data_IF_003737210825
#
_entry.id   IF_003737210825
#
_cell.length_a   1.000
_cell.length_b   1.000
_cell.length_c   1.000
_cell.angle_alpha   90.00
_cell.angle_beta   90.00
_cell.angle_gamma   90.00
#
_symmetry.space_group_name_H-M   'P 1'
#
loop_
_entity.id
_entity.type
_entity.pdbx_description
1 polymer ?
#
# COMPACT_ATOMS: atom_id res chain seq x y z
N UNK A 1 -29.38 -7.90 26.40
CA UNK A 1 -28.31 -6.93 26.44
C UNK A 1 -28.04 -7.35 25.00
N UNK A 2 -28.05 -6.41 23.73
CA UNK A 2 -26.81 -6.56 22.92
C UNK A 2 -25.74 -5.75 22.72
N UNK A 3 -24.88 -6.39 22.51
CA UNK A 3 -23.29 -5.70 22.45
C UNK A 3 -23.72 -5.16 21.14
N UNK A 4 -23.24 -3.56 21.35
CA UNK A 4 -22.97 -2.70 20.01
C UNK A 4 -21.53 -3.02 19.60
N UNK A 5 -20.91 -2.75 18.85
CA UNK A 5 -19.39 -3.09 18.15
C UNK A 5 -19.07 -2.41 17.08
N UNK A 6 -17.91 -1.55 17.07
CA UNK A 6 -17.31 -0.85 16.57
C UNK A 6 -16.13 -1.15 16.09
N UNK A 7 -15.45 -1.02 14.43
CA UNK A 7 -14.24 -1.43 14.04
C UNK A 7 -13.88 -0.02 14.33
N UNK A 8 -12.62 -0.21 15.09
CA UNK A 8 -11.32 1.29 14.96
C UNK A 8 -10.16 1.23 13.75
N UNK A 9 -9.69 1.93 13.07
CA UNK A 9 -8.74 2.08 12.40
C UNK A 9 -7.62 2.49 12.11
N UNK A 10 -6.47 1.95 13.06
CA UNK A 10 -5.12 3.12 12.66
C UNK A 10 -5.01 3.76 11.59
N UNK A 11 -5.35 3.65 10.17
CA UNK A 11 -5.04 4.10 8.94
C UNK A 11 -6.02 5.91 8.88
N UNK A 12 -7.31 5.66 9.94
CA UNK A 12 -8.04 6.97 10.54
C UNK A 12 -8.02 7.73 11.59
N UNK A 13 -6.63 7.39 12.12
CA UNK A 13 -6.47 8.20 13.21
C UNK A 13 -7.49 7.25 14.36
N UNK A 14 -7.70 6.02 14.28
CA UNK A 14 -7.96 5.21 15.08
C UNK A 14 -9.69 5.42 15.47
N UNK A 15 -10.54 6.38 14.53
CA UNK A 15 -11.74 6.07 14.60
C UNK A 15 -12.09 5.21 13.55
N UNK A 16 -13.66 4.75 13.65
CA UNK A 16 -14.51 4.00 13.45
C UNK A 16 -14.60 4.16 11.90
N UNK A 17 -14.45 3.65 10.55
CA UNK A 17 -14.26 3.82 9.53
C UNK A 17 -16.13 4.47 8.99
N UNK A 18 -16.98 4.27 10.05
CA UNK A 18 -18.62 4.82 9.59
C UNK A 18 -18.95 6.10 10.56
N UNK A 19 -17.95 6.48 11.63
CA UNK A 19 -17.69 7.97 12.11
C UNK A 19 -17.57 8.60 11.03
N UNK A 20 -16.52 8.62 10.16
CA UNK A 20 -16.24 9.48 8.86
C UNK A 20 -17.46 9.51 7.76
N UNK A 21 -17.59 8.24 7.52
CA UNK A 21 -18.97 8.08 6.58
C UNK A 21 -20.18 8.95 6.72
N UNK A 22 -20.61 8.92 8.40
CA UNK A 22 -21.96 9.34 8.91
C UNK A 22 -21.50 10.54 9.56
N UNK A 23 -20.83 10.78 9.79
CA UNK A 23 -20.32 12.71 10.45
C UNK A 23 -20.90 12.20 12.38
N UNK A 24 -20.62 10.73 12.68
CA UNK A 24 -21.61 10.78 13.96
C UNK A 24 -20.59 9.80 14.81
N UNK A 25 -20.29 9.37 15.49
CA UNK A 25 -20.11 8.74 16.86
C UNK A 25 -20.73 7.27 16.93
N UNK A 26 -19.97 6.30 16.32
CA UNK A 26 -20.75 4.84 16.31
C UNK A 26 -20.97 4.12 17.56
N UNK A 27 -20.64 4.59 18.77
CA UNK A 27 -21.04 4.05 19.59
C UNK A 27 -22.12 4.94 20.74
N UNK A 28 -21.83 6.40 20.90
CA UNK A 28 -22.33 7.48 21.59
C UNK A 28 -22.85 7.78 20.14
N UNK A 29 -24.03 8.69 20.39
CA UNK A 29 -25.60 9.31 19.66
C UNK A 29 -24.99 10.60 19.83
N UNK A 30 -23.39 10.65 19.16
CA UNK A 30 -23.00 12.18 19.23
C UNK A 30 -22.72 12.44 18.21
N UNK A 31 -22.85 14.31 17.49
CA UNK A 31 -22.17 14.37 16.33
C UNK A 31 -20.69 14.29 16.06
N UNK A 32 -20.10 14.22 15.47
CA UNK A 32 -18.69 13.84 15.33
C UNK A 32 -17.97 14.89 13.37
N UNK A 33 -17.28 15.59 14.32
CA UNK A 33 -16.45 16.90 12.99
C UNK A 33 -15.00 15.93 12.87
N UNK A 34 -14.98 15.70 11.75
CA UNK A 34 -13.36 15.87 10.96
C UNK A 34 -13.01 16.74 10.01
N UNK A 35 -11.74 16.85 10.27
CA UNK A 35 -11.21 17.82 8.94
C UNK A 35 -10.66 16.56 8.21
N UNK A 36 -11.17 16.04 6.88
CA UNK A 36 -10.97 15.07 6.34
C UNK A 36 -9.23 15.57 5.61
N UNK A 37 -9.01 16.83 5.33
CA UNK A 37 -8.23 17.04 4.77
C UNK A 37 -6.55 16.87 5.10
N UNK A 38 -6.83 17.28 6.56
CA UNK A 38 -5.86 17.20 7.74
C UNK A 38 -5.91 15.71 7.75
N UNK A 39 -6.90 14.75 7.97
CA UNK A 39 -6.87 13.57 8.36
C UNK A 39 -6.26 12.81 6.99
N UNK A 40 -6.34 13.40 5.77
CA UNK A 40 -5.55 12.36 4.61
C UNK A 40 -4.28 13.08 4.50
N UNK A 41 -3.84 13.99 5.20
CA UNK A 41 -2.27 14.50 5.34
C UNK A 41 -1.44 14.01 6.23
N UNK A 42 -2.47 13.91 7.49
CA UNK A 42 -1.13 13.10 8.36
C UNK A 42 -1.43 11.49 8.16
N UNK A 43 -2.29 10.99 7.22
CA UNK A 43 -2.18 9.30 6.74
C UNK A 43 -0.77 9.46 5.18
N UNK A 44 -0.90 10.81 4.97
CA UNK A 44 -0.12 10.32 3.43
C UNK A 44 1.75 10.83 4.62
N UNK A 45 1.70 11.25 5.45
CA UNK A 45 3.12 11.32 5.92
C UNK A 45 3.49 9.82 6.52
N UNK A 46 2.17 9.21 6.93
CA UNK A 46 2.96 7.81 7.33
C UNK A 46 2.75 6.94 6.07
N UNK A 47 2.90 6.98 4.85
CA UNK A 47 2.66 6.35 4.13
C UNK A 47 3.77 6.36 3.52
N UNK A 48 4.48 7.86 3.75
CA UNK A 48 5.80 8.31 3.05
C UNK A 48 6.94 8.00 3.64
N UNK A 49 6.39 7.83 5.12
CA UNK A 49 7.53 7.30 6.06
C UNK A 49 8.13 5.52 5.69
N UNK A 50 6.86 5.13 5.87
CA UNK A 50 6.70 3.34 5.12
C UNK A 50 7.22 3.22 4.15
N UNK A 51 6.77 4.38 3.28
CA UNK A 51 7.54 3.78 1.56
C UNK A 51 9.52 4.28 1.54
N UNK A 52 9.87 5.39 2.89
CA UNK A 52 11.45 5.37 2.42
C UNK A 52 11.92 4.24 2.95
N UNK A 53 11.62 3.70 4.54
CA UNK A 53 11.90 2.65 5.24
C UNK A 53 12.06 1.14 4.12
N UNK A 54 10.65 0.78 3.57
CA UNK A 54 10.62 -0.05 2.55
C UNK A 54 11.46 0.14 1.63
N UNK A 55 11.62 1.29 0.95
CA UNK A 55 12.48 1.94 -0.51
C UNK A 55 14.15 1.25 0.31
N UNK A 56 14.39 1.80 1.58
CA UNK A 56 16.05 1.86 1.94
C UNK A 56 16.52 0.47 2.16
N UNK A 57 15.47 -0.76 2.26
CA UNK A 57 15.53 -2.24 2.15
C UNK A 57 15.84 -2.76 0.74
N UNK A 58 15.39 -1.89 -0.30
CA UNK A 58 15.43 -2.26 -1.46
C UNK A 58 17.47 -2.72 -1.94
N UNK A 59 17.63 -3.54 -2.48
CA UNK A 59 18.91 -3.69 -3.24
C UNK A 59 18.53 -3.22 -4.44
N UNK A 60 19.36 -2.17 -5.00
CA UNK A 60 20.01 -1.59 -6.47
C UNK A 60 20.24 -2.74 -7.36
N UNK A 61 20.05 -3.30 -8.22
CA UNK A 61 20.48 -4.26 -9.49
C UNK A 61 20.24 -3.72 -10.65
N UNK A 62 21.27 -3.61 -11.48
CA UNK A 62 21.74 -2.87 -12.83
C UNK A 62 21.52 -4.19 -13.52
N UNK A 63 20.18 -4.43 -14.54
CA UNK A 63 19.85 -5.48 -15.29
C UNK A 63 20.82 -5.29 -16.52
N UNK A 64 21.32 -6.43 -16.92
CA UNK A 64 21.99 -6.97 -17.85
C UNK A 64 21.23 -7.13 -19.04
N UNK A 65 21.51 -7.13 -20.42
CA UNK A 65 20.96 -8.18 -21.52
C UNK A 65 21.42 -9.86 -21.28
N UNK A 66 20.60 -10.66 -21.74
CA UNK A 66 20.92 -11.95 -21.37
C UNK A 66 21.65 -12.37 -20.05
N UNK A 67 20.87 -11.01 -19.02
CA UNK A 67 20.82 -11.79 -17.48
C UNK A 67 19.89 -12.73 -17.09
N UNK A 68 19.75 -14.11 -16.74
CA UNK A 68 19.47 -14.80 -16.22
C UNK A 68 18.42 -14.72 -14.79
N UNK A 69 17.07 -13.46 -15.07
CA UNK A 69 16.56 -13.19 -13.72
C UNK A 69 15.04 -14.62 -13.05
N UNK A 70 15.16 -14.51 -12.36
CA UNK A 70 13.96 -15.79 -11.72
C UNK A 70 12.73 -14.89 -11.65
N UNK A 71 11.65 -14.97 -12.98
CA UNK A 71 10.47 -14.42 -12.71
C UNK A 71 9.54 -15.08 -12.00
N UNK A 72 8.78 -14.94 -10.63
CA UNK A 72 7.69 -15.44 -10.18
C UNK A 72 6.98 -15.65 -11.13
N UNK A 73 6.64 -17.65 -11.50
CA UNK A 73 5.64 -18.00 -11.93
C UNK A 73 3.89 -17.84 -11.33
N UNK A 74 3.53 -16.72 -12.18
CA UNK A 74 2.36 -16.88 -11.25
C UNK A 74 1.22 -18.51 -12.24
N UNK A 75 1.73 -19.57 -11.59
CA UNK A 75 0.89 -20.56 -12.16
C UNK A 75 -0.73 -20.50 -12.03
N UNK A 76 -1.59 -19.64 -12.84
CA UNK A 76 -2.93 -20.26 -13.07
C UNK A 76 -3.73 -19.96 -11.95
N UNK A 77 -3.79 -19.38 -11.30
CA UNK A 77 -4.52 -19.19 -10.37
C UNK A 77 -5.29 -17.46 -9.98
N UNK A 78 -6.28 -17.19 -10.41
CA UNK A 78 -6.80 -16.06 -10.47
C UNK A 78 -6.71 -15.02 -9.19
N UNK A 79 -5.93 -14.24 -9.31
CA UNK A 79 -5.37 -12.83 -8.90
C UNK A 79 -5.76 -12.38 -7.54
N UNK A 80 -6.48 -13.14 -6.81
CA UNK A 80 -6.98 -12.61 -5.65
C UNK A 80 -6.45 -13.19 -4.14
N UNK A 81 -6.14 -14.57 -4.37
CA UNK A 81 -5.00 -14.87 -3.12
C UNK A 81 -3.41 -15.64 -3.26
N UNK A 82 -3.02 -14.59 -3.21
CA UNK A 82 -1.82 -14.69 -2.90
C UNK A 82 -0.76 -14.86 -1.24
N UNK A 83 -0.41 -15.79 -1.07
CA UNK A 83 -0.21 -16.20 0.60
C UNK A 83 1.27 -15.02 0.77
N UNK A 84 1.28 -14.44 1.97
CA UNK A 84 2.31 -13.43 2.00
C UNK A 84 3.72 -14.60 1.62
N UNK A 85 4.21 -14.57 0.86
CA UNK A 85 6.11 -15.21 1.09
C UNK A 85 6.54 -13.84 1.34
N UNK A 86 7.33 -14.34 1.85
CA UNK A 86 8.34 -12.97 2.59
C UNK A 86 9.30 -12.74 1.20
N UNK A 87 9.49 -11.37 0.86
CA UNK A 87 9.89 -11.06 -0.39
C UNK A 87 11.44 -10.63 -0.07
N UNK A 88 11.81 -10.64 0.75
CA UNK A 88 13.51 -10.36 1.32
C UNK A 88 14.40 -10.86 0.52
N UNK A 89 13.67 -11.92 0.08
CA UNK A 89 15.10 -12.90 -1.28
C UNK A 89 14.83 -12.79 -2.63
N UNK A 90 13.72 -12.11 -2.75
CA UNK A 90 13.27 -12.20 -4.19
C UNK A 90 13.47 -10.80 -4.69
N UNK A 91 14.82 -10.99 -5.63
CA UNK A 91 15.05 -9.58 -6.30
C UNK A 91 14.11 -9.17 -7.09
N UNK A 92 14.15 -7.49 -6.90
CA UNK A 92 12.64 -6.68 -7.51
C UNK A 92 12.50 -6.58 -9.45
N UNK A 93 11.52 -7.18 -9.76
CA UNK A 93 11.57 -7.01 -11.63
C UNK A 93 10.61 -5.92 -11.37
N UNK A 94 11.77 -4.99 -12.21
CA UNK A 94 10.88 -4.29 -12.97
C UNK A 94 10.83 -4.95 -14.60
N UNK A 95 9.76 -4.99 -15.07
CA UNK A 95 9.54 -5.29 -16.56
C UNK A 95 10.28 -4.75 -17.30
N UNK A 96 11.27 -4.92 -18.01
CA UNK A 96 11.37 -3.90 -19.39
C UNK A 96 10.17 -3.57 -19.73
N UNK A 97 9.82 -2.54 -20.34
CA UNK A 97 8.62 -1.80 -21.00
C UNK A 97 10.26 -2.44 -22.25
N UNK A 98 9.16 -2.64 -23.52
CA UNK A 98 9.52 -2.77 -24.60
C UNK A 98 10.27 -1.53 -24.80
N UNK A 99 11.32 -1.64 -25.40
CA UNK A 99 12.38 -0.53 -25.96
C UNK A 99 11.22 0.70 -26.55
N UNK A 100 11.27 1.72 -25.38
CA UNK A 100 11.22 3.13 -26.05
C UNK A 100 12.12 4.01 -26.38
N UNK A 101 12.23 3.71 -28.19
CA UNK A 101 13.08 4.17 -29.02
C UNK A 101 12.99 5.89 -28.93
N UNK A 102 12.93 6.11 -27.89
CA UNK A 102 12.83 7.89 -27.62
C UNK A 102 14.14 8.51 -26.91
N UNK A 103 15.42 7.35 -26.43
CA UNK A 103 16.13 7.96 -26.16
C UNK A 103 16.98 8.02 -26.94
N UNK A 104 17.18 8.65 -28.02
CA UNK A 104 18.15 8.67 -29.16
C UNK A 104 18.08 10.55 -28.68
N UNK A 105 19.48 11.42 -28.98
CA UNK A 105 19.70 12.68 -29.12
C UNK A 105 19.76 13.16 -27.18
N UNK A 106 21.10 13.62 -27.11
CA UNK A 106 21.61 14.29 -25.38
C UNK A 106 23.07 13.80 -25.24
#
# INVERSE_FOLDING_TARGET
MHACRCASSGAIGNLSPGTLAFHRDMLLDIPMQTDIAALAHNRQGVIDRKLLQENAKRIRHDYAIDEKVLKRAHLNMSDKLHERINIRRIKPYRAPSEISSHCVEG
#
